data_IF_067317609153
#
_entry.id   IF_067317609153
#
_cell.length_a   1.000
_cell.length_b   1.000
_cell.length_c   1.000
_cell.angle_alpha   90.00
_cell.angle_beta   90.00
_cell.angle_gamma   90.00
#
_symmetry.space_group_name_H-M   'P 1'
#
loop_
_entity.id
_entity.type
_entity.pdbx_description
1 polymer ?
#
# COMPACT_ATOMS: atom_id res chain seq x y z
N UNK A 1 17.17 -18.17 9.32
CA UNK A 1 16.93 -17.17 8.48
C UNK A 1 15.57 -16.80 8.56
N UNK A 2 15.31 -15.46 9.01
CA UNK A 2 13.77 -15.45 8.78
C UNK A 2 13.73 -14.73 7.66
N UNK A 3 12.77 -14.97 6.73
CA UNK A 3 12.58 -14.76 5.41
C UNK A 3 11.46 -12.98 5.41
N UNK A 4 12.57 -12.58 5.13
CA UNK A 4 12.20 -10.79 5.02
C UNK A 4 10.68 -10.60 4.20
N UNK A 5 10.00 -10.17 4.83
CA UNK A 5 8.79 -9.83 4.26
C UNK A 5 8.43 -8.89 2.75
N UNK A 6 8.40 -9.64 1.91
CA UNK A 6 8.57 -8.77 0.64
C UNK A 6 7.78 -7.50 0.26
N UNK A 7 8.27 -6.41 -0.61
CA UNK A 7 7.45 -5.47 -0.38
C UNK A 7 6.17 -6.03 -1.90
N UNK A 8 4.93 -5.25 -0.85
CA UNK A 8 3.54 -5.18 -1.84
C UNK A 8 2.69 -3.60 -2.11
N UNK A 9 2.14 -3.92 -3.08
CA UNK A 9 1.26 -3.07 -3.74
C UNK A 9 -0.49 -3.22 -2.77
N UNK A 10 -0.87 -2.42 -2.50
CA UNK A 10 -2.33 -2.27 -2.32
C UNK A 10 -3.06 -1.42 -3.11
N UNK A 11 -3.50 -1.50 -4.14
CA UNK A 11 -4.42 -0.95 -5.13
C UNK A 11 -5.98 -0.44 -4.20
N UNK A 12 -6.13 0.88 -4.13
CA UNK A 12 -7.73 1.45 -3.82
C UNK A 12 -7.19 1.28 -2.04
N UNK A 13 -6.06 1.57 -1.57
CA UNK A 13 -5.95 1.72 0.03
C UNK A 13 -6.62 2.84 0.49
N UNK A 14 -6.86 3.35 -0.28
CA UNK A 14 -7.96 5.01 0.51
C UNK A 14 -8.95 4.50 0.81
N UNK A 15 -9.68 3.87 0.00
CA UNK A 15 -11.01 2.88 0.44
C UNK A 15 -11.14 2.10 1.82
N UNK A 16 -12.32 1.57 2.43
CA UNK A 16 -12.48 0.77 3.45
C UNK A 16 -11.60 -0.44 3.66
N UNK A 17 -12.26 -1.29 2.42
CA UNK A 17 -11.33 -2.41 2.41
C UNK A 17 -9.68 -2.47 2.14
N UNK A 18 -9.43 -1.49 1.27
CA UNK A 18 -8.16 -1.14 0.90
C UNK A 18 -7.23 -0.75 2.48
N UNK A 19 -7.47 0.18 3.27
CA UNK A 19 -7.15 0.72 4.27
C UNK A 19 -6.97 -0.45 5.25
N UNK A 20 -8.08 -1.31 5.66
CA UNK A 20 -8.14 -2.47 6.74
C UNK A 20 -7.02 -3.35 5.70
N UNK A 21 -6.89 -3.50 4.84
CA UNK A 21 -5.52 -4.47 3.67
C UNK A 21 -4.06 -3.71 4.55
N UNK A 22 -4.06 -2.60 4.23
CA UNK A 22 -2.62 -1.77 4.70
C UNK A 22 -2.46 -2.52 6.24
N UNK A 23 -3.73 -1.96 7.17
CA UNK A 23 -3.82 -2.95 8.54
C UNK A 23 -3.13 -4.00 8.71
N UNK A 24 -4.00 -5.03 7.85
CA UNK A 24 -3.60 -6.14 8.27
C UNK A 24 -2.19 -6.48 7.93
N UNK A 25 -2.03 -5.97 6.62
CA UNK A 25 -0.47 -6.35 6.53
C UNK A 25 0.28 -5.96 6.97
N UNK A 26 0.44 -4.40 8.18
CA UNK A 26 1.10 -3.99 9.05
C UNK A 26 1.19 -5.20 10.14
N UNK A 27 0.42 -5.10 10.35
CA UNK A 27 -0.19 -6.31 11.96
C UNK A 27 0.92 -7.62 11.54
N UNK A 28 0.90 -8.03 10.00
CA UNK A 28 1.58 -9.70 9.52
C UNK A 28 2.97 -9.24 9.46
N UNK A 29 3.25 -8.11 10.06
CA UNK A 29 5.29 -7.58 9.89
C UNK A 29 5.45 -7.01 8.16
N UNK A 30 4.51 -6.77 7.49
CA UNK A 30 5.28 -6.12 6.62
C UNK A 30 5.60 -4.74 6.81
N UNK A 31 6.61 -4.75 6.19
CA UNK A 31 7.41 -3.43 6.79
C UNK A 31 7.08 -2.22 5.01
N UNK A 32 7.36 -3.01 4.09
CA UNK A 32 6.97 -2.02 2.95
C UNK A 32 5.98 -2.13 1.68
N UNK A 33 5.44 -1.54 2.15
CA UNK A 33 3.98 -1.21 1.77
C UNK A 33 3.31 0.28 0.79
N UNK A 34 3.00 -0.22 -0.56
CA UNK A 34 2.74 1.06 -1.73
C UNK A 34 1.17 1.05 -1.82
N UNK A 35 0.55 1.74 -1.27
CA UNK A 35 -0.80 2.23 -1.44
C UNK A 35 -0.93 3.39 -2.58
N UNK A 36 -1.75 2.65 -3.33
CA UNK A 36 -2.31 3.29 -4.25
C UNK A 36 -4.09 4.20 -4.33
N UNK A 37 -3.89 4.64 -4.01
CA UNK A 37 -5.30 6.14 -3.90
C UNK A 37 -5.63 6.66 -5.19
N UNK A 38 -6.78 7.23 -5.57
CA UNK A 38 -7.64 7.65 -6.50
C UNK A 38 -6.94 9.22 -6.57
N UNK A 39 -6.77 9.33 -7.68
CA UNK A 39 -5.85 11.27 -7.84
C UNK A 39 -6.59 12.30 -7.78
N UNK A 40 -6.27 12.75 -6.54
CA UNK A 40 -7.03 13.71 -6.02
C UNK A 40 -8.17 13.61 -4.34
N UNK A 41 -7.55 12.28 -4.11
CA UNK A 41 -8.26 11.87 -2.82
C UNK A 41 -7.34 12.27 -1.98
N UNK A 42 -7.54 12.53 -0.65
CA UNK A 42 -7.14 12.82 0.77
C UNK A 42 -6.74 11.12 1.19
N UNK A 43 -5.44 10.99 1.25
CA UNK A 43 -4.63 10.02 2.05
C UNK A 43 -4.24 9.99 3.32
N UNK A 44 -4.72 10.72 4.15
CA UNK A 44 -3.76 11.39 5.81
C UNK A 44 -4.26 10.41 6.19
N UNK A 45 -5.51 9.70 6.37
CA UNK A 45 -6.26 8.64 7.24
C UNK A 45 -5.35 7.50 7.48
N UNK A 46 -4.49 6.50 5.84
CA UNK A 46 -3.77 5.73 5.72
C UNK A 46 -2.47 5.94 6.91
N UNK A 47 -1.99 7.44 7.35
CA UNK A 47 -0.88 7.46 7.89
C UNK A 47 -1.20 7.62 9.39
N UNK A 48 -2.47 7.60 9.90
CA UNK A 48 -3.23 7.50 11.41
C UNK A 48 -3.25 5.76 11.54
N UNK A 49 -3.07 4.97 10.50
CA UNK A 49 -3.10 3.45 10.32
C UNK A 49 -1.95 3.12 11.84
N UNK A 50 -2.79 2.40 13.07
CA UNK A 50 -1.74 1.75 13.48
C UNK A 50 -0.26 1.04 13.56
N UNK A 51 0.74 1.60 13.36
CA UNK A 51 1.83 1.01 12.68
C UNK A 51 2.46 1.57 11.32
N UNK A 52 1.80 2.35 10.68
CA UNK A 52 1.98 2.95 9.53
C UNK A 52 3.33 3.81 9.88
N UNK A 53 3.59 4.61 10.70
CA UNK A 53 4.09 5.42 11.29
C UNK A 53 5.15 5.09 11.91
N UNK A 54 5.58 3.63 12.24
CA UNK A 54 6.74 3.17 13.04
C UNK A 54 8.39 3.43 12.25
N UNK A 55 9.21 3.39 13.02
CA UNK A 55 10.52 4.00 11.95
C UNK A 55 10.66 2.44 11.11
N UNK A 56 10.62 1.02 11.29
CA UNK A 56 10.84 0.18 10.55
C UNK A 56 9.92 0.08 9.26
N UNK A 57 8.77 0.86 9.44
CA UNK A 57 7.78 0.92 8.17
C UNK A 57 7.99 2.13 7.27
N UNK A 58 8.31 1.62 6.08
CA UNK A 58 7.65 2.34 4.45
C UNK A 58 6.53 2.48 4.15
N UNK A 59 5.62 2.94 3.81
CA UNK A 59 4.07 3.85 4.02
C UNK A 59 4.16 4.59 2.83
N UNK A 60 4.19 4.25 1.11
CA UNK A 60 4.50 5.09 0.63
C UNK A 60 2.58 5.04 -0.54
N UNK A 61 2.55 6.34 -0.45
CA UNK A 61 1.48 6.47 -1.16
C UNK A 61 1.51 7.42 -2.54
N UNK A 62 0.78 6.41 -3.60
CA UNK A 62 1.25 7.18 -4.75
C UNK A 62 -0.50 7.25 -5.71
N UNK A 63 -0.48 8.21 -6.54
CA UNK A 63 -1.57 8.14 -7.01
C UNK A 63 -1.70 7.19 -8.23
N UNK A 64 -2.65 6.58 -8.30
CA UNK A 64 -3.32 5.68 -9.69
C UNK A 64 -4.49 5.34 -10.01
N UNK A 65 -5.22 5.39 -11.24
CA UNK A 65 -6.34 4.88 -11.78
C UNK A 65 -6.19 3.85 -12.25
N UNK A 66 -6.76 2.62 -11.78
CA UNK A 66 -6.77 1.64 -11.91
C UNK A 66 -7.22 1.28 -13.54
N UNK A 67 -7.92 2.23 -13.97
CA UNK A 67 -7.74 1.90 -15.03
C UNK A 67 -6.86 3.01 -16.66
N UNK A 68 -6.19 3.20 -15.72
CA UNK A 68 -4.67 3.90 -16.58
C UNK A 68 -3.50 2.44 -16.52
N UNK A 69 -3.55 1.90 -17.18
CA UNK A 69 -2.67 0.61 -17.58
C UNK A 69 -1.09 1.48 -16.86
N UNK A 70 -0.58 2.26 -17.66
CA UNK A 70 0.96 2.96 -17.47
C UNK A 70 0.76 3.28 -16.29
N UNK A 71 0.04 3.40 -15.67
CA UNK A 71 0.10 4.32 -14.06
C UNK A 71 0.13 2.81 -13.27
N UNK A 72 -0.94 1.76 -13.57
CA UNK A 72 -0.49 0.45 -12.93
C UNK A 72 0.58 -0.41 -13.53
N UNK A 73 1.19 -0.18 -14.35
CA UNK A 73 2.46 -1.01 -14.76
C UNK A 73 3.75 -0.11 -13.57
N UNK A 74 3.84 1.05 -13.38
CA UNK A 74 4.45 1.99 -12.82
C UNK A 74 4.57 1.51 -11.23
N UNK A 75 2.99 1.26 -11.03
CA UNK A 75 2.39 1.18 -9.70
C UNK A 75 2.72 -0.26 -9.06
N UNK A 76 3.39 -1.04 -9.76
CA UNK A 76 3.82 -2.89 -9.30
C UNK A 76 4.97 -2.59 -9.61
N UNK A 77 5.57 -1.99 -10.53
CA UNK A 77 7.29 -2.31 -10.96
C UNK A 77 7.87 -2.21 -9.62
N UNK A 78 8.50 -3.61 -9.13
CA UNK A 78 9.61 -3.58 -7.92
C UNK A 78 9.11 -4.51 -6.80
N UNK A 79 7.62 -4.91 -6.98
CA UNK A 79 7.18 -5.29 -6.23
C UNK A 79 6.25 -6.47 -6.04
N UNK A 80 6.80 -7.22 -5.42
CA UNK A 80 6.79 -8.87 -5.69
C UNK A 80 4.57 -9.57 -5.65
N UNK A 81 4.02 -8.57 -5.22
CA UNK A 81 2.33 -8.78 -4.89
C UNK A 81 1.86 -7.75 -5.13
N UNK A 82 0.52 -7.92 -5.45
CA UNK A 82 -0.88 -6.89 -5.46
C UNK A 82 -1.65 -7.36 -4.99
N UNK A 83 -1.94 -6.90 -4.10
CA UNK A 83 -3.35 -6.78 -3.62
C UNK A 83 -5.09 -6.14 -4.16
N UNK A 84 -5.63 -6.31 -4.63
CA UNK A 84 -6.57 -5.59 -5.51
C UNK A 84 -7.89 -5.67 -4.79
N UNK A 85 -8.36 -5.01 -4.03
CA UNK A 85 -9.90 -5.80 -3.05
C UNK A 85 -11.09 -5.44 -4.22
#
# INVERSE_FOLDING_TARGET
>A
MAKQKEAVCVTGANGFIGSWRVRTLLDQGYTTIHASVYPGSDPSHLFEIPGATDASVRLEVFEADVLDYDALCKAVEGYQGIFSP
#
